data_IF_656374691222
#
_entry.id   IF_656374691222
#
_cell.length_a   1.000
_cell.length_b   1.000
_cell.length_c   1.000
_cell.angle_alpha   90.00
_cell.angle_beta   90.00
_cell.angle_gamma   90.00
#
_symmetry.space_group_name_H-M   'P 1'
#
loop_
_entity.id
_entity.type
_entity.pdbx_description
1 polymer ?
#
# COMPACT_ATOMS: atom_id res chain seq x y z
N UNK A 1 -12.83 4.71 35.66
CA UNK A 1 -13.28 3.58 34.44
C UNK A 1 -13.19 2.25 33.99
N UNK A 2 -14.23 1.01 34.55
CA UNK A 2 -13.77 0.00 34.41
C UNK A 2 -13.34 0.07 32.91
N UNK A 3 -12.91 -1.32 32.51
CA UNK A 3 -12.83 -2.14 31.30
C UNK A 3 -14.00 -2.27 30.38
N UNK A 4 -14.71 -2.40 31.10
CA UNK A 4 -15.93 -2.83 30.07
C UNK A 4 -16.78 -1.58 29.95
N UNK A 5 -16.90 -0.26 30.69
CA UNK A 5 -17.64 0.75 30.34
C UNK A 5 -16.72 1.75 29.55
N UNK A 6 -15.06 1.61 29.18
CA UNK A 6 -14.41 1.89 28.19
C UNK A 6 -14.95 1.42 26.55
N UNK A 7 -15.09 -0.12 26.94
CA UNK A 7 -15.73 -0.80 25.35
C UNK A 7 -16.62 -0.46 24.81
N UNK A 8 -17.78 -0.17 26.20
CA UNK A 8 -19.08 -0.09 25.75
C UNK A 8 -19.44 1.36 25.08
N UNK A 9 -18.40 2.20 25.83
CA UNK A 9 -18.33 3.95 25.35
C UNK A 9 -17.66 3.96 24.11
N UNK A 10 -16.51 3.43 23.60
CA UNK A 10 -15.57 3.28 22.59
C UNK A 10 -16.99 2.80 21.26
N UNK A 11 -17.58 1.88 21.59
CA UNK A 11 -18.61 0.75 21.14
C UNK A 11 -19.73 2.01 20.21
N UNK A 12 -20.51 2.77 21.33
CA UNK A 12 -21.15 3.71 21.41
C UNK A 12 -21.26 4.31 20.18
N UNK A 13 -19.78 5.23 20.72
CA UNK A 13 -19.35 6.63 19.86
C UNK A 13 -18.94 5.61 18.27
N UNK A 14 -18.55 4.57 18.27
CA UNK A 14 -17.91 4.00 17.00
C UNK A 14 -19.50 3.62 16.05
N UNK A 15 -20.77 3.35 16.84
CA UNK A 15 -21.99 3.05 15.96
C UNK A 15 -22.81 4.51 15.64
N UNK A 16 -22.35 5.46 16.42
CA UNK A 16 -22.79 6.53 15.90
C UNK A 16 -22.12 7.72 14.51
N UNK A 17 -20.37 6.65 14.86
CA UNK A 17 -19.93 7.23 13.41
C UNK A 17 -20.17 6.88 12.22
N UNK A 18 -19.93 5.52 12.17
CA UNK A 18 -20.60 4.47 11.25
C UNK A 18 -22.17 5.15 10.34
N UNK A 19 -23.20 5.16 11.35
CA UNK A 19 -24.29 6.02 11.11
C UNK A 19 -24.20 6.91 10.24
N UNK A 20 -23.07 7.63 10.28
CA UNK A 20 -23.45 8.85 9.62
C UNK A 20 -22.80 8.62 8.32
N UNK A 21 -23.38 9.85 7.38
CA UNK A 21 -22.93 10.00 5.92
C UNK A 21 -21.54 10.64 5.70
N UNK A 22 -20.44 10.60 4.99
CA UNK A 22 -19.66 11.24 4.77
C UNK A 22 -19.06 12.39 4.86
N UNK A 23 -20.56 13.51 4.72
CA UNK A 23 -20.15 14.75 4.73
C UNK A 23 -20.19 15.43 7.06
N UNK A 24 -20.40 14.56 7.51
CA UNK A 24 -20.11 14.84 8.46
C UNK A 24 -18.79 14.25 9.36
N UNK A 25 -17.66 15.06 8.30
CA UNK A 25 -16.69 14.27 8.56
C UNK A 25 -15.64 14.67 10.00
N UNK A 26 -16.27 16.02 10.29
CA UNK A 26 -15.07 16.60 11.70
C UNK A 26 -15.69 15.38 12.91
N UNK A 27 -17.13 14.96 12.74
CA UNK A 27 -17.65 14.04 13.72
C UNK A 27 -16.63 12.71 13.96
N UNK A 28 -16.57 12.10 12.74
CA UNK A 28 -16.34 10.94 12.12
C UNK A 28 -14.71 10.85 12.07
N UNK A 29 -13.81 11.65 12.30
CA UNK A 29 -12.70 11.68 12.75
C UNK A 29 -12.56 11.87 13.92
N UNK A 30 -13.04 12.90 14.89
CA UNK A 30 -13.22 13.08 16.38
C UNK A 30 -13.18 11.58 16.83
N UNK A 31 -14.10 11.06 16.43
CA UNK A 31 -14.70 10.05 16.93
C UNK A 31 -13.19 8.64 16.89
N UNK A 32 -12.79 8.65 15.65
CA UNK A 32 -11.79 7.88 14.88
C UNK A 32 -10.55 7.99 16.04
N UNK A 33 -10.01 9.69 16.20
CA UNK A 33 -9.09 9.95 17.14
C UNK A 33 -9.13 9.69 18.21
N UNK A 34 -10.14 9.58 18.98
CA UNK A 34 -10.48 9.21 20.48
C UNK A 34 -10.39 7.78 20.74
N UNK A 35 -11.15 6.58 19.72
CA UNK A 35 -10.86 4.87 19.82
C UNK A 35 -9.47 4.99 19.65
N UNK A 36 -8.35 5.71 18.87
CA UNK A 36 -7.17 5.98 18.37
C UNK A 36 -6.44 6.18 19.62
N UNK A 37 -6.85 7.11 20.19
CA UNK A 37 -5.80 7.62 21.79
C UNK A 37 -5.84 6.75 22.63
N UNK A 38 -7.27 6.36 22.63
CA UNK A 38 -7.78 5.33 24.06
C UNK A 38 -7.02 4.27 24.08
N UNK A 39 -7.18 3.43 22.92
CA UNK A 39 -6.72 2.23 22.43
C UNK A 39 -5.13 1.63 21.81
N UNK A 40 -4.46 3.00 21.21
CA UNK A 40 -2.96 3.15 21.38
C UNK A 40 -1.72 3.53 21.84
N UNK A 41 -2.40 4.60 21.93
CA UNK A 41 -1.70 6.20 22.45
C UNK A 41 -1.12 5.73 24.38
N UNK A 42 -2.73 5.87 25.02
CA UNK A 42 -2.74 5.87 26.29
C UNK A 42 -2.46 4.32 27.10
N UNK A 43 -1.04 4.77 27.90
CA UNK A 43 -1.01 3.49 28.49
C UNK A 43 -1.46 2.70 29.61
N UNK A 44 -2.39 3.31 30.15
CA UNK A 44 -3.19 2.93 31.10
C UNK A 44 -4.17 1.59 30.44
N UNK A 45 -4.77 2.26 29.33
CA UNK A 45 -6.13 1.45 28.35
C UNK A 45 -5.58 0.90 26.86
N UNK A 46 -4.12 1.09 26.78
CA UNK A 46 -4.08 0.38 25.55
C UNK A 46 -3.76 -1.07 25.43
N UNK A 47 -3.31 -1.92 26.87
CA UNK A 47 -2.85 -3.04 26.80
C UNK A 47 -3.92 -3.75 26.96
N UNK A 48 -5.34 -3.35 27.61
CA UNK A 48 -6.62 -4.43 27.40
C UNK A 48 -7.55 -3.78 26.20
N UNK A 49 -7.32 -2.58 26.21
CA UNK A 49 -8.35 -2.20 24.76
C UNK A 49 -7.78 -2.15 23.10
N UNK A 50 -6.56 -2.41 22.91
CA UNK A 50 -5.52 -2.11 21.72
C UNK A 50 -6.13 -3.61 20.64
N UNK A 51 -7.17 -4.57 21.21
CA UNK A 51 -7.37 -5.61 20.31
C UNK A 51 -8.91 -5.03 20.09
N UNK A 52 -10.14 -4.41 20.87
CA UNK A 52 -10.96 -3.95 20.65
C UNK A 52 -11.21 -2.62 19.94
N UNK A 53 -9.79 -1.84 19.82
CA UNK A 53 -9.79 -0.70 19.41
C UNK A 53 -9.71 -0.70 18.01
N UNK A 54 -8.55 -2.13 17.47
CA UNK A 54 -8.51 -2.29 16.35
C UNK A 54 -9.76 -2.43 15.29
N UNK A 55 -10.71 -3.68 15.89
CA UNK A 55 -11.52 -3.93 15.65
C UNK A 55 -12.92 -2.88 15.52
N UNK A 56 -12.66 -1.80 16.62
CA UNK A 56 -13.85 -0.79 16.27
C UNK A 56 -13.14 0.40 15.14
N UNK A 57 -11.75 0.51 15.03
CA UNK A 57 -11.06 1.19 13.53
C UNK A 57 -11.06 0.66 12.45
N UNK A 58 -11.65 -0.87 12.33
CA UNK A 58 -11.41 -2.11 11.06
C UNK A 58 -13.36 -1.30 10.60
N UNK A 59 -13.94 -1.34 11.49
CA UNK A 59 -15.39 -1.14 11.76
C UNK A 59 -16.12 -0.07 10.85
N UNK A 60 -14.90 1.12 11.36
CA UNK A 60 -15.04 2.71 11.04
C UNK A 60 -14.18 2.89 9.66
N UNK A 61 -13.04 2.15 9.43
CA UNK A 61 -12.85 2.57 8.59
C UNK A 61 -13.52 0.98 6.92
N UNK A 62 -14.03 0.73 6.84
CA UNK A 62 -15.28 -0.60 6.52
C UNK A 62 -16.26 0.75 6.15
N UNK A 63 -16.65 1.69 6.84
CA UNK A 63 -17.50 2.17 6.70
C UNK A 63 -17.34 3.52 5.81
N UNK A 64 -16.10 4.28 6.42
CA UNK A 64 -15.80 5.71 5.92
C UNK A 64 -14.32 5.11 5.47
N UNK A 65 -13.55 4.85 4.24
CA UNK A 65 -12.12 4.49 3.91
C UNK A 65 -11.30 5.65 3.96
N UNK A 66 -11.59 7.27 4.01
CA UNK A 66 -10.96 8.27 4.14
C UNK A 66 -10.15 8.10 5.83
N UNK A 67 -10.92 7.61 6.66
CA UNK A 67 -10.62 7.34 7.49
C UNK A 67 -8.65 7.03 8.03
N UNK A 68 -8.42 5.74 6.71
CA UNK A 68 -6.99 5.03 7.10
C UNK A 68 -5.93 6.42 6.66
N UNK A 69 -6.63 7.53 5.99
CA UNK A 69 -5.51 8.52 5.83
C UNK A 69 -5.78 9.50 6.82
N UNK A 70 -6.70 9.70 7.56
CA UNK A 70 -6.51 10.39 8.90
C UNK A 70 -5.66 9.61 10.21
N UNK A 71 -5.69 7.93 9.97
CA UNK A 71 -4.54 7.08 11.20
C UNK A 71 -3.33 7.41 10.71
N UNK A 72 -3.24 7.61 9.29
CA UNK A 72 -2.16 7.37 8.31
C UNK A 72 -1.05 8.86 9.60
N UNK A 73 -1.93 10.01 8.85
CA UNK A 73 -1.32 10.88 9.32
C UNK A 73 -0.99 10.82 11.07
N UNK A 74 -2.11 10.17 11.71
CA UNK A 74 -1.83 10.67 13.29
C UNK A 74 -0.68 9.86 13.52
N UNK A 75 -0.72 8.23 13.23
CA UNK A 75 0.25 7.73 13.03
C UNK A 75 1.58 8.36 12.89
N UNK A 76 1.72 9.04 12.22
CA UNK A 76 3.09 9.63 11.29
C UNK A 76 3.71 10.75 12.84
N UNK A 77 2.76 11.57 13.27
CA UNK A 77 2.62 12.30 14.16
C UNK A 77 2.96 11.73 15.92
N UNK A 78 2.74 10.44 16.38
CA UNK A 78 2.61 9.74 17.28
C UNK A 78 3.86 8.59 17.18
N UNK A 79 4.38 8.34 16.23
CA UNK A 79 5.06 7.02 15.76
C UNK A 79 5.89 6.79 16.80
N UNK A 80 6.64 7.49 17.34
CA UNK A 80 7.55 7.54 19.08
C UNK A 80 7.18 6.72 19.60
N UNK A 81 5.52 7.03 20.15
CA UNK A 81 4.63 6.16 21.53
C UNK A 81 4.09 5.04 20.71
N UNK A 82 3.33 4.76 19.49
CA UNK A 82 2.89 3.60 19.08
C UNK A 82 3.47 2.49 18.88
N UNK A 83 4.88 3.21 17.92
CA UNK A 83 5.90 2.12 17.75
C UNK A 83 5.32 0.75 16.63
N UNK A 84 5.73 -0.02 16.84
CA UNK A 84 5.50 -1.57 16.03
C UNK A 84 3.98 -1.78 16.13
N UNK A 85 3.45 -1.33 17.39
CA UNK A 85 2.06 -1.64 17.15
C UNK A 85 0.98 -0.73 16.38
N UNK A 86 1.59 0.29 15.46
CA UNK A 86 0.94 0.40 14.36
C UNK A 86 0.52 -0.48 13.15
N UNK A 87 1.49 -1.40 13.17
CA UNK A 87 1.14 -2.53 12.20
C UNK A 87 0.41 -3.39 12.08
N UNK A 88 0.40 -3.98 14.04
CA UNK A 88 -1.13 -4.72 14.29
C UNK A 88 -2.60 -3.97 14.53
N UNK A 89 -1.98 -2.56 14.11
CA UNK A 89 -3.70 -1.96 14.23
C UNK A 89 -3.82 -1.56 12.94
N UNK A 90 -2.95 -1.19 11.71
CA UNK A 90 -3.28 -1.66 10.45
C UNK A 90 -3.21 -2.73 9.54
N UNK A 91 -2.79 -3.97 10.41
CA UNK A 91 -3.28 -5.17 11.03
C UNK A 91 -5.04 -5.49 10.71
N UNK A 92 -6.02 -4.76 10.78
CA UNK A 92 -7.26 -4.89 11.08
C UNK A 92 -7.97 -4.14 10.08
N UNK A 93 -7.45 -3.53 9.27
CA UNK A 93 -8.11 -1.91 8.69
C UNK A 93 -8.56 -2.43 6.87
N UNK A 94 -9.18 -2.05 6.39
CA UNK A 94 -9.70 -2.96 5.20
C UNK A 94 -8.99 -1.72 3.75
N UNK A 95 -7.75 -1.85 4.33
CA UNK A 95 -6.83 -1.35 3.62
C UNK A 95 -7.21 -1.50 1.56
N UNK A 96 -7.98 -2.31 1.40
CA UNK A 96 -8.34 -2.65 0.19
C UNK A 96 -9.40 -1.39 -0.63
N UNK A 97 -10.04 -1.09 0.23
CA UNK A 97 -11.11 -0.20 -0.03
C UNK A 97 -11.04 1.18 0.19
N UNK A 98 -9.57 1.54 0.30
CA UNK A 98 -9.31 2.94 0.36
C UNK A 98 -8.48 3.42 -1.29
N UNK A 99 -8.79 4.37 -1.25
CA UNK A 99 -8.21 5.67 -2.30
C UNK A 99 -7.23 6.13 -1.08
N UNK A 100 -6.28 5.90 -1.51
CA UNK A 100 -5.20 6.87 -1.12
C UNK A 100 -4.59 8.63 -1.64
N UNK A 101 -4.81 9.87 -1.64
CA UNK A 101 -4.76 10.91 -2.07
C UNK A 101 -3.02 11.44 -2.02
N UNK A 102 -2.31 11.87 -2.73
CA UNK A 102 -1.20 12.34 -2.94
C UNK A 102 0.03 12.64 -1.75
N UNK A 103 -0.62 13.14 -0.91
CA UNK A 103 -0.07 13.47 0.48
C UNK A 103 0.48 12.23 1.23
N UNK A 104 -0.80 11.17 0.85
CA UNK A 104 -0.52 9.97 1.81
C UNK A 104 0.52 8.84 1.30
N UNK A 105 0.51 9.06 -0.19
CA UNK A 105 1.40 8.29 -1.33
C UNK A 105 2.75 8.97 -0.71
N UNK A 106 3.19 10.53 -0.51
CA UNK A 106 4.17 11.00 -0.43
C UNK A 106 4.70 10.80 1.14
N UNK A 107 4.15 10.49 2.00
CA UNK A 107 3.97 10.10 3.39
C UNK A 107 4.83 8.57 3.13
N UNK A 108 3.76 7.45 2.71
CA UNK A 108 4.43 6.39 2.46
C UNK A 108 5.61 6.11 2.15
N UNK A 109 5.90 7.27 0.45
CA UNK A 109 7.01 6.92 -0.05
C UNK A 109 8.47 7.86 0.94
N UNK A 110 8.00 8.34 1.67
CA UNK A 110 9.36 8.70 2.77
C UNK A 110 9.35 8.01 3.99
N UNK A 111 8.67 7.21 4.04
CA UNK A 111 8.83 6.13 5.01
C UNK A 111 10.12 5.26 4.40
N UNK A 112 9.76 4.83 3.29
CA UNK A 112 10.05 3.87 2.74
C UNK A 112 11.36 4.16 2.12
N UNK A 113 11.96 5.29 1.79
CA UNK A 113 12.82 5.60 1.29
C UNK A 113 14.04 6.51 2.79
N UNK A 114 13.50 6.77 3.45
CA UNK A 114 14.10 7.90 4.44
C UNK A 114 14.10 7.46 5.63
N UNK A 115 13.59 5.71 5.99
CA UNK A 115 13.77 5.80 7.20
C UNK A 115 14.29 3.72 7.14
N UNK A 116 14.64 3.23 8.52
CA UNK A 116 15.32 1.88 8.48
C UNK A 116 14.41 0.63 8.04
N UNK A 117 14.77 -0.06 7.87
CA UNK A 117 13.97 -1.24 7.37
C UNK A 117 13.22 -2.17 8.20
N UNK A 118 13.78 -1.74 9.77
CA UNK A 118 13.26 -2.76 11.02
C UNK A 118 12.59 -1.29 11.49
N UNK A 119 12.43 -0.33 11.14
CA UNK A 119 11.27 0.95 11.59
C UNK A 119 9.95 0.43 11.56
N UNK A 120 9.15 0.93 12.63
CA UNK A 120 7.40 0.81 12.65
C UNK A 120 7.33 1.15 10.79
N UNK A 121 7.64 2.67 10.85
CA UNK A 121 7.41 3.13 9.40
C UNK A 121 7.74 2.69 8.12
N UNK A 122 8.41 2.14 7.79
CA UNK A 122 9.30 1.07 6.81
C UNK A 122 8.03 0.18 6.85
N UNK A 123 7.78 -0.90 8.00
CA UNK A 123 7.10 -2.32 8.42
C UNK A 123 6.23 -1.43 7.76
N UNK A 124 5.50 -0.33 8.41
CA UNK A 124 3.77 -0.46 8.05
C UNK A 124 3.71 0.26 6.64
N UNK A 125 4.45 1.31 6.38
CA UNK A 125 4.46 1.47 4.73
C UNK A 125 4.31 0.23 3.76
N UNK A 126 5.58 -0.90 4.15
CA UNK A 126 5.05 -2.25 3.02
C UNK A 126 3.85 -3.11 3.40
N UNK A 127 3.33 -3.48 4.49
CA UNK A 127 2.11 -3.35 4.58
C UNK A 127 1.13 -2.89 3.87
N UNK A 128 1.01 -1.24 3.98
CA UNK A 128 0.13 -0.91 3.70
C UNK A 128 0.11 -0.95 1.77
N UNK A 129 0.93 -0.62 1.07
CA UNK A 129 1.08 -1.11 -0.30
C UNK A 129 0.55 -2.47 -0.94
N UNK A 130 0.96 -3.20 -0.11
CA UNK A 130 1.27 -5.04 -0.31
C UNK A 130 -0.73 -5.38 0.02
N UNK A 131 -1.26 -4.22 0.85
CA UNK A 131 -3.03 -4.31 0.81
C UNK A 131 -3.81 -3.53 0.47
N UNK A 132 -3.81 -2.75 -0.92
CA UNK A 132 -4.17 -2.50 -1.55
C UNK A 132 -4.77 -3.01 -2.19
N UNK A 133 -5.25 -2.34 -3.33
CA UNK A 133 -6.52 -3.15 -4.06
C UNK A 133 -6.10 -2.49 -5.70
N UNK A 134 -4.83 -3.29 -6.10
CA UNK A 134 -4.23 -3.21 -6.90
C UNK A 134 -5.17 -3.26 -8.65
N UNK A 135 -6.15 -3.59 -8.33
CA UNK A 135 -7.04 -5.00 -9.28
C UNK A 135 -8.23 -4.63 -9.83
N UNK A 136 -9.26 -4.48 -10.25
CA UNK A 136 -10.15 -3.79 -10.89
C UNK A 136 -11.52 -3.81 -10.19
N UNK A 137 -12.13 -2.41 -10.22
CA UNK A 137 -13.19 -2.14 -9.39
C UNK A 137 -14.17 -3.41 -9.73
N UNK A 138 -14.82 -4.31 -9.04
CA UNK A 138 -15.91 -5.20 -8.93
C UNK A 138 -17.51 -4.79 -8.61
N UNK A 139 -17.40 -3.14 -8.77
CA UNK A 139 -18.77 -2.83 -8.22
C UNK A 139 -19.60 -2.38 -9.21
N UNK A 140 -19.10 -2.44 -10.36
CA UNK A 140 -20.43 -2.48 -11.73
C UNK A 140 -19.62 -2.25 -12.96
N UNK A 141 -20.50 -2.67 -13.98
CA UNK A 141 -20.22 -1.98 -15.58
C UNK A 141 -19.43 -1.91 -16.83
N UNK A 142 -18.26 -0.81 -15.94
CA UNK A 142 -16.94 -0.55 -16.55
C UNK A 142 -16.04 -1.31 -16.08
N UNK A 143 -15.26 -1.99 -16.44
CA UNK A 143 -13.83 -2.93 -16.18
C UNK A 143 -13.21 -1.86 -15.94
N UNK A 144 -12.86 -1.06 -15.05
CA UNK A 144 -11.91 -0.12 -14.61
C UNK A 144 -10.41 -0.64 -13.37
N UNK A 145 -9.59 -0.21 -13.38
CA UNK A 145 -8.66 -0.10 -11.82
C UNK A 145 -9.21 0.90 -11.11
N UNK A 146 -9.27 0.15 -9.87
CA UNK A 146 -9.38 0.65 -8.52
C UNK A 146 -8.84 1.48 -8.26
N UNK A 147 -7.13 1.58 -8.36
CA UNK A 147 -6.53 2.62 -8.40
C UNK A 147 -6.19 2.94 -9.66
N UNK A 148 -6.20 4.62 -9.86
CA UNK A 148 -5.53 5.19 -11.15
C UNK A 148 -3.96 5.00 -11.93
N UNK A 149 -4.37 4.60 -12.41
CA UNK A 149 -3.08 3.81 -13.54
C UNK A 149 -2.11 4.50 -13.15
N UNK A 150 -1.89 6.31 -12.64
CA UNK A 150 -0.55 6.77 -12.21
C UNK A 150 0.07 6.27 -10.66
N UNK A 151 -1.12 5.82 -9.94
CA UNK A 151 -0.46 5.34 -8.81
C UNK A 151 0.28 4.12 -9.33
N UNK A 152 -0.47 2.79 -10.23
CA UNK A 152 0.95 1.69 -10.21
C UNK A 152 1.87 2.44 -11.28
N UNK A 153 2.27 3.31 -11.91
CA UNK A 153 3.24 3.88 -12.32
C UNK A 153 4.34 4.30 -10.92
N UNK A 154 3.29 5.15 -10.20
CA UNK A 154 4.59 5.70 -9.17
C UNK A 154 4.78 4.77 -8.25
N UNK A 155 4.26 3.97 -7.64
CA UNK A 155 4.63 3.07 -6.71
C UNK A 155 5.65 1.74 -7.42
N UNK A 156 5.56 1.60 -9.23
CA UNK A 156 6.56 0.99 -9.74
C UNK A 156 7.74 2.07 -9.62
N UNK A 157 7.91 2.81 -9.80
CA UNK A 157 8.84 3.90 -9.70
C UNK A 157 9.79 4.06 -8.60
N UNK A 158 8.82 3.51 -7.42
CA UNK A 158 9.02 4.20 -5.97
C UNK A 158 9.62 2.66 -5.38
N UNK A 159 9.05 1.33 -5.91
CA UNK A 159 9.83 -0.24 -5.98
C UNK A 159 11.18 0.00 -6.52
N UNK A 160 11.17 1.02 -7.44
CA UNK A 160 13.07 0.67 -8.53
C UNK A 160 13.46 1.96 -7.28
N UNK A 161 13.16 2.67 -6.63
CA UNK A 161 14.11 3.31 -5.67
C UNK A 161 14.15 3.01 -4.55
N UNK A 162 13.48 2.31 -4.08
CA UNK A 162 13.77 1.59 -3.07
C UNK A 162 14.60 -0.11 -3.04
N UNK A 163 14.30 -0.64 -4.35
CA UNK A 163 15.76 -1.77 -4.72
C UNK A 163 16.94 -1.53 -4.72
N UNK A 164 17.20 0.14 -5.49
CA UNK A 164 18.18 0.98 -5.93
C UNK A 164 18.73 1.09 -4.54
N UNK A 165 18.05 1.78 -3.49
CA UNK A 165 18.48 2.61 -2.63
C UNK A 165 18.85 1.28 -1.34
N UNK A 166 17.86 0.24 -1.09
CA UNK A 166 18.57 -0.75 0.13
C UNK A 166 19.22 -2.43 -0.37
N UNK A 167 19.13 -2.58 -1.95
CA UNK A 167 19.51 -3.76 -2.25
C UNK A 167 20.83 -3.42 -3.03
N UNK A 168 21.54 -2.84 -3.04
CA UNK A 168 22.27 -2.38 -4.28
C UNK A 168 23.45 -3.17 -5.29
N UNK A 169 23.47 -4.48 -3.93
CA UNK A 169 24.38 -5.82 -4.06
C UNK A 169 23.48 -6.79 -4.72
N UNK A 170 21.99 -6.56 -5.37
CA UNK A 170 21.18 -7.70 -5.49
C UNK A 170 20.69 -7.68 -7.19
N UNK A 171 20.11 -8.33 -8.00
CA UNK A 171 19.60 -8.15 -9.21
C UNK A 171 18.67 -7.04 -9.50
N UNK A 172 19.17 -5.82 -10.07
CA UNK A 172 18.46 -4.55 -9.99
C UNK A 172 18.64 -3.50 -9.67
N UNK A 173 19.95 -4.29 -8.44
CA UNK A 173 20.13 -2.60 -7.52
C UNK A 173 21.69 -2.17 -8.49
N UNK A 174 22.13 -1.05 -8.04
CA UNK A 174 22.75 -0.20 -8.99
C UNK A 174 24.36 -0.42 -8.28
N UNK A 175 24.71 -1.37 -7.60
CA UNK A 175 26.18 -1.67 -7.18
C UNK A 175 25.82 -3.46 -8.11
N UNK A 176 25.21 -3.91 -8.17
CA UNK A 176 25.03 -5.12 -8.95
C UNK A 176 26.03 -5.94 -9.77
N UNK A 177 27.12 -6.66 -9.25
CA UNK A 177 27.91 -7.02 -10.45
C UNK A 177 27.79 -6.77 -11.69
N UNK A 178 26.82 -7.65 -12.39
CA UNK A 178 26.05 -7.91 -14.04
C UNK A 178 26.26 -6.37 -14.48
N UNK A 179 26.46 -5.26 -13.79
CA UNK A 179 26.67 -3.75 -14.53
C UNK A 179 27.75 -3.34 -14.33
N UNK A 180 29.09 -4.40 -13.61
CA UNK A 180 30.46 -4.07 -13.59
C UNK A 180 31.08 -5.41 -14.60
N UNK A 181 31.33 -4.77 -15.41
CA UNK A 181 31.84 -5.42 -16.75
C UNK A 181 32.82 -6.37 -16.38
N UNK A 182 33.66 -6.76 -15.75
CA UNK A 182 34.89 -7.34 -15.02
C UNK A 182 34.74 -8.32 -13.78
N UNK A 183 33.45 -8.93 -13.08
CA UNK A 183 33.79 -9.10 -12.30
C UNK A 183 34.34 -11.00 -12.23
N UNK A 184 35.57 -11.03 -11.44
CA UNK A 184 36.19 -12.03 -11.44
C UNK A 184 35.34 -13.48 -11.12
N UNK A 185 35.63 -14.80 -11.54
CA UNK A 185 35.28 -16.06 -11.46
C UNK A 185 35.42 -16.30 -9.63
N UNK A 186 36.47 -15.70 -8.95
CA UNK A 186 37.16 -15.85 -7.19
C UNK A 186 35.98 -14.86 -6.80
N UNK A 187 35.66 -13.93 -7.04
CA UNK A 187 34.35 -13.09 -6.84
C UNK A 187 33.11 -13.95 -6.35
N UNK A 188 32.65 -14.51 -7.45
CA UNK A 188 31.59 -15.12 -7.54
C UNK A 188 31.58 -16.40 -6.81
N UNK A 189 32.44 -16.93 -6.56
CA UNK A 189 32.95 -18.28 -5.35
C UNK A 189 33.10 -18.24 -4.36
N UNK A 190 33.24 -16.33 -3.96
CA UNK A 190 33.62 -15.84 -2.03
C UNK A 190 32.17 -15.24 -2.15
N UNK A 191 31.34 -15.04 -2.75
CA UNK A 191 29.50 -14.51 -2.89
C UNK A 191 29.35 -15.35 -2.41
N UNK A 192 29.41 -16.72 -2.60
CA UNK A 192 28.59 -18.01 -2.85
C UNK A 192 28.62 -18.28 -1.43
N UNK A 193 30.02 -18.33 -0.97
CA UNK A 193 30.59 -18.90 0.16
C UNK A 193 29.94 -18.20 1.79
N UNK A 194 30.15 -16.66 1.35
CA UNK A 194 29.52 -15.82 2.25
C UNK A 194 28.27 -15.78 2.45
N UNK A 195 27.58 -15.70 1.29
CA UNK A 195 25.92 -15.78 1.62
C UNK A 195 25.41 -16.87 2.06
N UNK A 196 26.24 -17.80 2.25
CA UNK A 196 25.89 -19.33 2.69
C UNK A 196 25.91 -19.05 3.82
N UNK A 197 26.89 -18.41 4.60
CA UNK A 197 27.38 -18.39 6.02
C UNK A 197 26.20 -16.96 6.86
N UNK A 198 26.27 -16.10 6.02
CA UNK A 198 25.00 -14.95 6.46
C UNK A 198 23.63 -15.40 6.39
N UNK A 199 22.99 -16.49 5.52
CA UNK A 199 22.21 -16.51 5.58
C UNK A 199 21.51 -17.43 6.85
N UNK A 200 22.92 -18.08 7.64
CA UNK A 200 22.51 -19.46 9.06
C UNK A 200 22.69 -18.01 10.15
N UNK A 201 22.69 -16.94 10.38
CA UNK A 201 22.80 -16.57 11.44
C UNK A 201 22.56 -14.81 11.46
N UNK A 202 21.84 -14.06 10.29
CA UNK A 202 21.15 -13.34 10.35
C UNK A 202 19.67 -13.50 10.00
N UNK A 203 18.41 -12.69 10.48
CA UNK A 203 17.28 -12.37 9.75
C UNK A 203 17.27 -11.77 8.22
N UNK A 204 17.10 -12.18 7.57
CA UNK A 204 17.89 -11.41 5.86
C UNK A 204 17.26 -10.54 5.93
N UNK A 205 17.09 -9.17 6.40
CA UNK A 205 15.82 -8.27 6.37
C UNK A 205 15.40 -7.79 4.70
N UNK A 206 17.19 -7.94 3.67
CA UNK A 206 17.20 -7.93 2.79
C UNK A 206 16.23 -8.65 1.60
N UNK A 207 16.56 -10.07 2.04
CA UNK A 207 16.15 -11.08 1.41
C UNK A 207 13.93 -10.53 1.74
N UNK A 208 13.86 -10.33 2.76
CA UNK A 208 12.72 -10.07 3.05
C UNK A 208 11.97 -8.76 2.11
N UNK A 209 12.85 -8.22 1.88
CA UNK A 209 12.26 -6.34 1.33
C UNK A 209 12.39 -6.98 -0.44
N UNK A 210 13.45 -8.16 -0.88
CA UNK A 210 12.99 -8.23 -2.64
C UNK A 210 12.13 -9.09 -2.41
N UNK A 211 11.94 -10.37 -1.36
CA UNK A 211 10.25 -10.86 -1.87
C UNK A 211 9.05 -9.83 -1.92
N UNK A 212 9.01 -8.79 -0.66
CA UNK A 212 7.86 -7.98 -1.00
C UNK A 212 8.05 -6.97 -1.83
N UNK A 213 9.18 -6.53 -2.53
CA UNK A 213 9.50 -5.91 -3.67
C UNK A 213 8.71 -6.45 -4.90
N UNK A 214 8.68 -7.89 -5.12
CA UNK A 214 7.94 -8.58 -6.54
C UNK A 214 7.08 -8.80 -6.07
N UNK A 215 6.43 -8.90 -4.66
CA UNK A 215 5.08 -9.66 -4.40
C UNK A 215 4.09 -8.29 -4.69
N UNK A 216 4.51 -7.05 -4.41
CA UNK A 216 3.85 -5.69 -4.83
C UNK A 216 4.20 -5.59 -6.44
N UNK A 217 5.40 -5.88 -7.17
CA UNK A 217 5.81 -5.74 -8.12
C UNK A 217 4.81 -6.47 -9.25
N UNK A 218 4.36 -7.48 -8.81
CA UNK A 218 3.23 -8.68 -9.69
C UNK A 218 1.96 -8.39 -9.47
N UNK A 219 1.54 -7.02 -8.24
CA UNK A 219 0.17 -7.23 -8.48
C UNK A 219 -0.44 -5.51 -9.42
N UNK A 220 0.78 -5.04 -9.89
CA UNK A 220 0.67 -3.64 -10.52
C UNK A 220 0.50 -3.85 -11.74
N UNK A 221 -0.75 -2.80 -12.22
CA UNK A 221 -1.17 -3.19 -13.60
C UNK A 221 -0.22 -1.97 -14.91
N UNK A 222 0.69 -2.78 -15.25
CA UNK A 222 1.54 -1.59 -15.92
C UNK A 222 1.29 -1.49 -17.48
N UNK A 223 1.30 -2.79 -17.98
CA UNK A 223 0.88 -2.80 -19.47
C UNK A 223 -0.30 -2.71 -19.33
N UNK A 224 -0.55 -2.69 -20.94
CA UNK A 224 -1.85 -1.89 -21.94
C UNK A 224 -2.69 -3.55 -21.61
N UNK A 225 -1.95 -4.91 -21.76
CA UNK A 225 -2.52 -6.21 -21.84
C UNK A 225 -3.30 -6.30 -19.85
N UNK A 226 -2.76 -5.45 -19.34
CA UNK A 226 -3.35 -5.99 -17.89
C UNK A 226 -4.20 -4.97 -17.32
N UNK A 227 -4.72 -4.01 -18.23
CA UNK A 227 -5.91 -3.18 -18.47
C UNK A 227 -6.66 -3.88 -18.31
N UNK A 228 -8.36 -3.41 -18.03
CA UNK A 228 -9.57 -4.05 -17.34
C UNK A 228 -10.35 -3.06 -19.67
N UNK A 229 -10.31 -4.42 -20.27
CA UNK A 229 -10.70 -4.19 -21.24
C UNK A 229 -12.23 -3.32 -21.41
N UNK A 230 -11.97 -2.37 -22.63
CA UNK A 230 -13.00 -1.55 -22.74
C UNK A 230 -14.29 -1.75 -23.26
N UNK A 231 -15.03 -1.65 -22.24
CA UNK A 231 -16.65 -2.45 -22.74
C UNK A 231 -16.97 -1.81 -24.44
N UNK A 232 -17.43 -2.36 -24.90
CA UNK A 232 -17.88 -1.85 -26.09
C UNK A 232 -18.82 -0.86 -26.71
N UNK A 233 -17.80 0.55 -26.87
CA UNK A 233 -18.47 0.96 -27.62
C UNK A 233 -18.09 1.03 -28.93
N UNK A 234 -19.46 1.50 -29.39
CA UNK A 234 -19.49 0.90 -31.08
C UNK A 234 -17.99 1.44 -31.78
N UNK A 235 -17.54 0.23 -32.15
CA UNK A 235 -16.71 1.29 -33.60
C UNK A 235 -17.41 1.48 -34.47
N UNK A 236 -17.43 2.82 -34.86
CA UNK A 236 -17.52 3.28 -36.11
C UNK A 236 -17.36 2.48 -37.46
N UNK A 237 -17.96 1.51 -37.67
CA UNK A 237 -17.65 0.92 -39.05
C UNK A 237 -16.91 2.20 -39.87
N UNK A 238 -15.81 2.26 -40.07
CA UNK A 238 -15.00 3.11 -41.20
C UNK A 238 -15.27 2.80 -42.51
N UNK A 239 -16.24 3.17 -43.19
CA UNK A 239 -17.06 2.64 -44.63
C UNK A 239 -15.49 2.38 -45.90
N UNK A 240 -15.74 1.01 -46.52
CA UNK A 240 -14.90 1.35 -47.34
C UNK A 240 -15.74 1.94 -48.33
N UNK A 241 -14.26 3.01 -48.95
CA UNK A 241 -14.47 3.95 -49.85
C UNK A 241 -14.75 2.67 -51.60
N UNK A 242 -15.66 2.89 -51.40
CA UNK A 242 -16.41 2.41 -53.19
C UNK A 242 -15.28 2.64 -54.19
N UNK A 243 -15.13 1.62 -55.05
CA UNK A 243 -14.02 1.64 -56.33
C UNK A 243 -14.23 0.92 -57.25
N UNK A 244 -15.27 1.28 -57.54
CA UNK A 244 -16.19 0.80 -58.64
C UNK A 244 -16.64 1.81 -59.22
N UNK A 245 -17.73 2.45 -60.04
CA UNK A 245 -17.17 2.41 -61.77
C UNK A 245 -16.86 3.88 -62.16
N UNK A 246 -16.63 4.80 -63.15
CA UNK A 246 -15.97 3.90 -64.95
C UNK A 246 -15.00 4.81 -65.22
N UNK A 247 -14.48 4.78 -66.60
CA UNK A 247 -13.86 5.33 -67.17
C UNK A 247 -14.39 6.23 -68.43
N UNK A 248 -13.36 7.20 -69.35
CA UNK A 248 -14.03 8.05 -70.01
C UNK A 248 -12.50 9.01 -70.65
N UNK A 249 -12.01 9.03 -71.49
CA UNK A 249 -11.20 9.89 -72.75
C UNK A 249 -9.73 9.62 -72.17
N UNK A 250 -8.52 9.30 -72.90
CA UNK A 250 -8.12 9.13 -74.51
C UNK A 250 -8.16 8.00 -75.28
#
# INVERSE_FOLDING_TARGET
>A
MSQSEAVFLLTTFTNMATSREAHDRDFIEAVTLEVYEVSFITNQTRDFSSKTGRDLLGTLCGFHPFIISVLLRKVSETIETVGKVCVYMFSGLPVHVWHPCSSDMDLIRSWLLKTDLTSPQHQLARYVLKNMNWGCDESGESSQLFLDRSWHRAVSVMLVEVSALRLPLRPGGIAHENFAADASFLQQVTQIATSSYNRLMQQNHEQTLYDWLWEVALQLRLHETDLPAPVMGFRQQTHPIDRTLEGKNT
#
